data_IF_119920165839
#
_entry.id   IF_119920165839
#
_cell.length_a   1.000
_cell.length_b   1.000
_cell.length_c   1.000
_cell.angle_alpha   90.00
_cell.angle_beta   90.00
_cell.angle_gamma   90.00
#
_symmetry.space_group_name_H-M   'P 1'
#
loop_
_entity.id
_entity.type
_entity.pdbx_description
1 polymer ?
#
# COMPACT_ATOMS: atom_id res chain seq x y z
N UNK A 1 -5.52 33.10 -28.53
CA UNK A 1 -4.91 32.94 -27.10
C UNK A 1 -4.81 31.55 -26.84
N UNK A 2 -3.31 31.24 -27.09
CA UNK A 2 -2.77 29.53 -26.98
C UNK A 2 -1.67 29.78 -25.79
N UNK A 3 -2.17 29.14 -24.81
CA UNK A 3 -1.11 28.87 -23.66
C UNK A 3 -0.40 28.03 -23.45
N UNK A 4 1.07 27.66 -24.34
CA UNK A 4 1.54 26.49 -24.06
C UNK A 4 2.36 26.44 -22.61
N UNK A 5 1.24 25.26 -22.08
CA UNK A 5 2.02 25.06 -20.71
C UNK A 5 3.45 23.51 -20.68
N UNK A 6 4.03 23.95 -20.82
CA UNK A 6 5.52 22.63 -20.62
C UNK A 6 5.13 22.01 -19.59
N UNK A 7 5.22 20.60 -19.72
CA UNK A 7 5.18 19.35 -18.69
C UNK A 7 6.71 19.22 -19.12
N UNK A 8 7.82 19.92 -17.77
CA UNK A 8 8.91 19.41 -17.36
C UNK A 8 8.36 17.62 -16.99
N UNK A 9 8.67 16.65 -17.31
CA UNK A 9 8.46 15.64 -16.94
C UNK A 9 10.00 15.43 -16.79
N UNK A 10 11.07 15.40 -15.03
CA UNK A 10 11.96 15.29 -14.64
C UNK A 10 11.65 13.49 -14.39
N UNK A 11 12.20 12.91 -15.75
CA UNK A 11 12.51 11.54 -15.32
C UNK A 11 13.62 11.10 -14.73
N UNK A 12 13.70 11.15 -13.12
CA UNK A 12 14.56 10.53 -12.58
C UNK A 12 14.87 8.87 -12.57
N UNK A 13 15.40 8.59 -13.33
CA UNK A 13 15.44 6.67 -13.63
C UNK A 13 16.19 6.59 -12.22
N UNK A 14 15.64 6.15 -11.00
CA UNK A 14 16.02 5.72 -10.44
C UNK A 14 16.37 4.28 -10.10
N UNK A 15 17.42 3.68 -10.89
CA UNK A 15 17.96 1.92 -10.97
C UNK A 15 18.03 1.13 -9.47
N UNK A 16 16.77 1.15 -8.66
CA UNK A 16 17.03 0.76 -7.63
C UNK A 16 16.66 -0.39 -7.37
N UNK A 17 17.15 -1.66 -7.38
CA UNK A 17 17.71 -3.19 -7.85
C UNK A 17 16.74 -4.15 -7.19
N UNK A 18 15.27 -3.78 -7.40
CA UNK A 18 14.12 -4.78 -7.41
C UNK A 18 13.72 -5.86 -7.87
N UNK A 19 12.65 -7.38 -8.06
CA UNK A 19 12.38 -8.01 -8.48
C UNK A 19 12.39 -8.17 -9.95
N UNK A 20 13.32 -8.81 -10.29
CA UNK A 20 13.77 -8.91 -11.91
C UNK A 20 13.27 -9.90 -12.49
N UNK A 21 12.14 -11.20 -11.56
CA UNK A 21 11.63 -12.07 -12.54
C UNK A 21 10.08 -12.64 -12.01
N UNK A 22 9.52 -11.29 -12.42
CA UNK A 22 7.35 -11.87 -12.01
C UNK A 22 7.43 -12.50 -13.46
N UNK A 23 6.77 -14.05 -13.07
CA UNK A 23 6.48 -14.59 -13.82
C UNK A 23 4.72 -13.93 -14.34
N UNK A 24 4.91 -13.69 -15.71
CA UNK A 24 3.52 -13.59 -16.31
C UNK A 24 2.28 -14.56 -16.17
N UNK A 25 1.69 -13.94 -15.76
CA UNK A 25 0.01 -14.85 -15.40
C UNK A 25 0.32 -15.66 -14.36
N UNK A 26 1.36 -15.46 -13.34
CA UNK A 26 1.03 -15.69 -11.60
C UNK A 26 0.70 -14.31 -11.17
N UNK A 27 -0.07 -14.63 -9.97
CA UNK A 27 -0.36 -13.63 -8.85
C UNK A 27 0.81 -13.71 -7.96
N UNK A 28 0.77 -12.20 -7.76
CA UNK A 28 1.69 -11.37 -7.11
C UNK A 28 1.60 -12.35 -5.52
N UNK A 29 2.46 -12.64 -4.60
CA UNK A 29 2.07 -13.61 -3.65
C UNK A 29 2.79 -12.65 -2.37
N UNK A 30 4.13 -12.17 -2.36
CA UNK A 30 5.08 -12.12 -1.83
C UNK A 30 4.95 -10.14 -1.33
N UNK A 31 4.20 -9.64 -0.19
CA UNK A 31 4.03 -8.24 0.29
C UNK A 31 4.56 -7.44 1.17
N UNK A 32 4.95 -6.65 1.40
CA UNK A 32 5.09 -6.01 2.69
C UNK A 32 3.73 -5.12 2.91
N UNK A 33 3.52 -5.92 4.45
CA UNK A 33 2.01 -5.89 5.60
C UNK A 33 2.43 -4.44 6.50
N UNK A 34 1.75 -3.37 6.87
CA UNK A 34 1.43 -2.88 7.74
C UNK A 34 0.24 -2.61 8.47
N UNK A 35 0.39 -2.44 10.06
CA UNK A 35 -1.12 -2.77 10.54
C UNK A 35 -1.37 -3.48 11.40
N UNK A 36 -2.14 -3.81 12.49
CA UNK A 36 -3.51 -3.43 12.34
C UNK A 36 -3.78 -1.86 12.51
N UNK A 37 -4.62 -1.02 11.95
CA UNK A 37 -4.93 0.61 12.57
C UNK A 37 -6.34 0.53 12.73
N UNK A 38 -6.15 0.71 14.14
CA UNK A 38 -8.30 0.97 14.23
C UNK A 38 -8.61 2.33 13.54
N UNK A 39 -9.99 1.69 13.03
CA UNK A 39 -11.06 2.48 12.69
C UNK A 39 -12.66 2.93 13.20
N UNK A 40 -13.01 4.35 12.94
CA UNK A 40 -13.87 4.46 13.76
C UNK A 40 -14.87 3.60 14.26
N UNK A 41 -15.68 3.23 14.61
CA UNK A 41 -16.47 2.03 15.34
C UNK A 41 -17.70 3.34 15.17
N UNK A 42 -19.11 2.99 14.86
CA UNK A 42 -19.99 3.98 13.83
C UNK A 42 -20.96 3.06 14.60
N UNK A 43 -22.28 3.13 14.89
CA UNK A 43 -23.89 2.60 14.88
C UNK A 43 -23.78 1.69 13.55
N UNK A 44 -24.39 0.42 13.50
CA UNK A 44 -24.60 -0.07 12.18
C UNK A 44 -25.81 1.21 11.42
N UNK A 45 -26.34 1.65 12.19
CA UNK A 45 -27.75 2.40 11.64
C UNK A 45 -27.26 3.67 10.99
N UNK A 46 -25.78 4.01 11.01
CA UNK A 46 -25.32 5.12 10.73
C UNK A 46 -23.87 4.83 9.91
N UNK A 47 -24.27 3.10 9.30
CA UNK A 47 -23.66 3.02 7.91
C UNK A 47 -24.36 4.04 6.87
N UNK A 48 -23.83 4.83 6.29
CA UNK A 48 -24.34 5.25 4.78
C UNK A 48 -23.04 5.03 3.31
N UNK A 49 -22.29 4.62 3.73
CA UNK A 49 -21.04 4.73 3.32
C UNK A 49 -20.25 2.65 2.95
N UNK A 50 -20.12 2.64 1.51
CA UNK A 50 -19.20 1.65 1.12
C UNK A 50 -18.62 1.35 2.07
N UNK A 51 -17.66 1.82 3.44
CA UNK A 51 -16.62 0.91 3.88
C UNK A 51 -17.05 2.70 5.56
N UNK A 52 -15.87 0.91 6.39
CA UNK A 52 -15.94 1.95 7.57
C UNK A 52 -15.76 3.39 7.71
N UNK A 53 -16.22 4.23 8.58
CA UNK A 53 -15.34 5.66 8.87
C UNK A 53 -13.98 5.79 9.52
N UNK A 54 -13.17 6.80 8.17
CA UNK A 54 -12.14 6.49 8.77
C UNK A 54 -10.86 5.90 7.88
N UNK A 55 -11.78 4.64 6.85
CA UNK A 55 -10.94 4.24 6.03
C UNK A 55 -10.18 5.13 4.78
N UNK A 56 -10.35 6.64 5.09
CA UNK A 56 -9.86 7.48 4.08
C UNK A 56 -9.13 8.70 4.82
N UNK A 57 -8.55 7.87 6.28
CA UNK A 57 -7.25 8.64 6.78
C UNK A 57 -5.98 7.64 6.33
N UNK A 58 -4.96 8.27 5.49
CA UNK A 58 -3.81 8.22 5.22
C UNK A 58 -3.07 8.04 6.91
N UNK A 59 -2.70 6.92 7.09
CA UNK A 59 -1.98 6.33 8.43
C UNK A 59 -0.75 6.71 8.21
N UNK A 60 -0.24 6.77 7.14
CA UNK A 60 0.98 7.18 6.96
C UNK A 60 1.69 8.20 6.57
N UNK A 61 0.63 9.16 7.12
CA UNK A 61 0.78 10.20 6.44
C UNK A 61 1.87 11.18 6.81
N UNK A 62 2.52 10.19 8.27
CA UNK A 62 3.83 11.21 8.71
C UNK A 62 5.31 10.80 7.98
N UNK A 63 5.29 10.10 7.19
CA UNK A 63 6.14 9.21 6.47
C UNK A 63 6.12 9.48 5.04
N UNK A 64 5.22 10.22 4.39
CA UNK A 64 5.29 10.89 3.11
C UNK A 64 3.72 10.80 2.56
N UNK A 65 3.25 9.59 3.31
CA UNK A 65 1.53 9.08 3.02
C UNK A 65 1.79 7.68 1.90
N UNK A 66 0.52 7.79 1.28
CA UNK A 66 0.75 6.68 0.20
C UNK A 66 0.99 7.03 -0.69
N UNK A 67 1.95 7.86 -1.10
CA UNK A 67 2.99 8.24 -2.42
C UNK A 67 4.25 7.82 -1.68
N UNK A 68 4.37 7.86 -0.53
CA UNK A 68 5.93 7.69 -0.12
C UNK A 68 6.34 6.54 -1.16
N UNK A 69 7.58 6.44 -2.16
CA UNK A 69 8.34 5.15 -2.66
C UNK A 69 9.22 4.50 -2.01
N UNK A 70 9.29 4.56 -0.77
CA UNK A 70 10.90 4.24 0.52
C UNK A 70 9.91 3.31 1.11
N UNK A 71 9.34 2.64 1.39
CA UNK A 71 8.57 1.60 2.08
C UNK A 71 9.73 0.11 2.40
N UNK A 72 10.20 -0.24 3.20
CA UNK A 72 11.38 -1.32 3.41
C UNK A 72 11.11 -1.97 4.42
N UNK A 73 11.14 -3.39 4.42
CA UNK A 73 11.07 -4.63 5.34
C UNK A 73 11.34 -4.27 6.67
N UNK A 74 10.60 -4.03 7.54
CA UNK A 74 11.21 -3.42 9.17
C UNK A 74 11.28 -2.01 9.18
N UNK A 75 10.74 -1.13 8.74
CA UNK A 75 10.46 0.06 8.79
C UNK A 75 9.52 0.16 9.52
N UNK A 76 9.57 1.25 10.28
CA UNK A 76 8.83 1.24 11.45
C UNK A 76 8.34 3.26 11.86
N UNK A 77 7.38 3.51 12.40
CA UNK A 77 7.04 4.89 12.10
C UNK A 77 5.75 4.70 13.68
N UNK A 78 5.55 6.22 13.81
CA UNK A 78 4.96 5.77 15.08
C UNK A 78 3.06 6.66 14.76
N UNK A 79 2.09 6.45 15.34
CA UNK A 79 1.11 6.84 14.62
C UNK A 79 0.28 6.84 15.92
N UNK A 80 -0.29 8.18 16.32
CA UNK A 80 -0.85 7.77 17.80
C UNK A 80 -0.13 7.49 19.17
N UNK A 81 1.11 7.48 18.88
CA UNK A 81 1.89 6.99 20.42
C UNK A 81 1.90 5.47 19.83
N UNK A 82 1.25 5.01 19.11
CA UNK A 82 2.05 3.62 18.78
C UNK A 82 2.93 3.31 17.80
N UNK A 83 4.25 2.53 17.68
CA UNK A 83 4.45 2.24 16.95
C UNK A 83 4.08 1.47 15.66
N UNK A 84 4.17 1.38 14.67
CA UNK A 84 3.76 0.19 13.93
C UNK A 84 5.18 -0.29 12.77
N UNK A 85 5.01 -1.23 11.83
CA UNK A 85 6.13 -1.95 11.82
C UNK A 85 5.77 -2.60 10.17
N UNK A 86 6.59 -2.12 9.07
CA UNK A 86 6.09 -3.19 8.26
C UNK A 86 6.60 -4.59 7.78
N UNK A 87 6.50 -5.21 7.37
CA UNK A 87 6.78 -6.76 7.88
C UNK A 87 6.45 -7.67 6.30
N UNK A 88 7.80 -8.48 5.99
CA UNK A 88 7.09 -9.26 4.77
C UNK A 88 5.98 -10.25 4.97
N UNK A 89 5.27 -10.33 4.09
CA UNK A 89 4.42 -11.65 3.97
C UNK A 89 4.40 -12.14 2.94
N UNK A 90 3.75 -13.50 2.75
CA UNK A 90 4.18 -14.58 1.33
C UNK A 90 3.06 -15.19 1.70
N UNK A 91 1.30 -14.08 0.92
CA UNK A 91 0.08 -14.80 0.65
C UNK A 91 0.40 -16.37 0.18
N UNK A 92 -0.49 -17.02 0.23
CA UNK A 92 -0.48 -18.67 -0.60
C UNK A 92 -1.70 -18.34 -2.17
N UNK A 93 -2.10 -17.56 -2.08
CA UNK A 93 -2.61 -17.19 -3.59
C UNK A 93 -2.73 -15.06 -3.70
N UNK A 94 -3.75 -14.98 -4.76
CA UNK A 94 -4.01 -14.10 -4.94
C UNK A 94 -4.67 -12.95 -4.03
N UNK A 95 -5.10 -13.42 -2.77
CA UNK A 95 -6.01 -13.05 -1.74
C UNK A 95 -4.84 -12.75 -0.45
N UNK A 96 -4.77 -11.86 -0.11
CA UNK A 96 -3.92 -11.29 1.17
C UNK A 96 -5.05 -11.38 2.32
N UNK A 97 -5.07 -12.65 3.34
CA UNK A 97 -6.26 -12.74 4.69
C UNK A 97 -5.32 -11.85 5.22
N UNK A 98 -6.24 -10.93 5.80
CA UNK A 98 -5.45 -9.36 6.72
C UNK A 98 -5.72 -10.48 8.26
N UNK A 99 -6.36 -11.10 9.00
CA UNK A 99 -6.13 -11.78 9.97
C UNK A 99 -4.82 -12.49 10.16
N UNK A 100 -4.32 -13.35 9.13
CA UNK A 100 -3.21 -14.00 8.66
C UNK A 100 -1.77 -13.37 8.98
N UNK A 101 -1.77 -12.23 7.62
CA UNK A 101 -0.98 -11.49 7.49
C UNK A 101 -0.66 -10.29 8.73
N UNK A 102 -2.07 -9.95 9.32
CA UNK A 102 -1.38 -8.51 10.09
C UNK A 102 -1.89 -8.98 11.63
N UNK A 103 -3.43 -9.02 11.81
CA UNK A 103 -3.93 -10.01 13.07
C UNK A 103 -5.34 -9.85 12.61
N UNK A 104 -6.07 -11.17 13.88
CA UNK A 104 -7.85 -11.05 13.60
C UNK A 104 -8.24 -10.07 14.97
N UNK A 105 -8.18 -9.25 14.23
CA UNK A 105 -9.24 -7.88 14.39
C UNK A 105 -10.28 -7.12 13.42
N UNK A 106 -11.27 -6.94 14.23
CA UNK A 106 -12.40 -6.58 13.70
C UNK A 106 -12.15 -4.31 13.50
N UNK A 107 -12.95 -3.76 12.84
CA UNK A 107 -12.88 -2.49 12.31
C UNK A 107 -11.50 -1.51 12.21
N UNK A 108 -10.35 -2.33 11.55
CA UNK A 108 -9.37 -1.82 11.09
C UNK A 108 -9.32 -1.52 9.52
N UNK A 109 -7.85 -1.07 9.53
CA UNK A 109 -7.26 -0.73 8.00
C UNK A 109 -6.04 -1.56 8.18
N UNK A 110 -5.65 -2.12 7.12
CA UNK A 110 -3.89 -2.32 6.94
C UNK A 110 -3.50 -1.91 5.93
N UNK A 111 -2.53 -1.83 5.09
CA UNK A 111 -1.59 -1.49 4.35
C UNK A 111 -0.90 -2.61 3.53
N UNK A 112 -1.08 -2.77 2.34
CA UNK A 112 -0.13 -4.10 1.50
C UNK A 112 0.84 -2.96 0.74
N UNK A 113 2.26 -3.70 0.31
CA UNK A 113 3.17 -2.72 -0.73
C UNK A 113 3.99 -3.78 -1.15
N UNK A 114 4.38 -3.69 -2.26
CA UNK A 114 5.38 -4.39 -3.25
C UNK A 114 5.83 -3.01 -4.35
N UNK A 115 7.01 -3.07 -4.99
CA UNK A 115 7.31 -2.51 -6.13
C UNK A 115 7.68 -3.90 -7.32
N UNK A 116 7.21 -3.77 -7.89
CA UNK A 116 8.10 -4.27 -9.41
C UNK A 116 8.19 -3.50 -10.47
N UNK A 117 9.55 -4.12 -11.03
CA UNK A 117 10.07 -3.77 -12.36
C UNK A 117 9.45 -4.13 -13.55
N UNK A 118 8.90 -3.26 -14.59
CA UNK A 118 8.67 -4.10 -15.88
C UNK A 118 9.52 -3.15 -16.90
N UNK A 119 9.93 -3.97 -17.78
CA UNK A 119 10.62 -3.05 -19.36
C UNK A 119 9.49 -2.29 -19.51
N UNK A 120 9.63 -1.28 -20.53
CA UNK A 120 8.77 0.08 -20.88
C UNK A 120 7.76 -0.74 -22.27
N UNK A 121 7.76 -2.31 -22.46
CA UNK A 121 6.97 -2.89 -23.71
C UNK A 121 6.65 -3.57 -23.46
N UNK A 122 5.58 -3.87 -21.54
CA UNK A 122 4.89 -5.00 -21.15
C UNK A 122 3.93 -4.51 -20.66
N UNK A 123 3.95 -2.89 -19.98
CA UNK A 123 2.73 -2.43 -19.16
C UNK A 123 1.12 -2.43 -20.00
N UNK A 124 0.49 -3.91 -19.66
CA UNK A 124 -0.73 -3.95 -19.46
C UNK A 124 -1.51 -4.02 -18.37
N UNK A 125 -1.88 -2.98 -17.57
CA UNK A 125 -2.56 -3.17 -16.24
C UNK A 125 -4.15 -3.38 -16.80
N UNK A 126 -5.11 -4.65 -16.65
CA UNK A 126 -6.20 -5.18 -16.45
C UNK A 126 -6.81 -4.68 -15.59
#
# INVERSE_FOLDING_TARGET
MKILVAFVIALSVHCSGGYQNEKVGAWMTDWLVCGPFPLQVVAESDFQFEHLPGFEIDFLQSIGGERSQEIEEGAAFTYNGQEYRWRAYSAPDSIVDLDVAVATRSHVAAYAFREFYASAETIGVL
#
